data_IF_139085410627
#
_entry.id   IF_139085410627
#
_cell.length_a   1.000
_cell.length_b   1.000
_cell.length_c   1.000
_cell.angle_alpha   90.00
_cell.angle_beta   90.00
_cell.angle_gamma   90.00
#
_symmetry.space_group_name_H-M   'P 1'
#
loop_
_entity.id
_entity.type
_entity.pdbx_description
1 polymer ?
#
# COMPACT_ATOMS: atom_id res chain seq x y z
N UNK A 1 23.98 33.57 -28.63
CA UNK A 1 23.69 34.37 -27.58
C UNK A 1 23.85 33.48 -26.78
N UNK A 2 24.02 34.28 -25.44
CA UNK A 2 23.70 33.28 -23.80
C UNK A 2 22.72 32.77 -23.81
N UNK A 3 22.45 31.14 -23.47
CA UNK A 3 21.57 30.51 -22.80
C UNK A 3 21.08 31.83 -21.44
N UNK A 4 19.52 31.86 -21.45
CA UNK A 4 19.31 32.44 -19.98
C UNK A 4 19.21 30.92 -19.68
N UNK A 5 19.94 30.79 -18.50
CA UNK A 5 19.96 29.69 -17.66
C UNK A 5 18.61 29.32 -17.36
N UNK A 6 17.72 28.68 -17.73
CA UNK A 6 16.28 28.24 -17.46
C UNK A 6 16.52 27.27 -16.35
N UNK A 7 15.19 27.06 -15.44
CA UNK A 7 15.50 26.31 -14.36
C UNK A 7 16.08 24.74 -14.75
N UNK A 8 16.49 23.99 -14.06
CA UNK A 8 16.84 22.27 -14.82
C UNK A 8 15.36 21.93 -14.64
N UNK A 9 15.37 20.84 -15.28
CA UNK A 9 13.52 20.20 -15.25
C UNK A 9 13.95 19.37 -13.37
N UNK A 10 12.70 19.25 -13.05
CA UNK A 10 12.89 18.57 -11.40
C UNK A 10 13.21 17.12 -11.98
N UNK A 11 13.42 16.14 -10.93
CA UNK A 11 13.35 14.63 -10.88
C UNK A 11 11.79 14.29 -11.07
N UNK A 12 10.72 14.49 -11.12
CA UNK A 12 9.46 14.08 -11.50
C UNK A 12 9.26 14.52 -12.80
N UNK A 13 9.80 15.71 -13.43
CA UNK A 13 9.18 16.25 -14.42
C UNK A 13 10.49 15.30 -15.36
N UNK A 14 11.70 15.02 -15.24
CA UNK A 14 12.45 14.20 -15.93
C UNK A 14 12.00 12.67 -16.14
N UNK A 15 11.31 12.20 -14.78
CA UNK A 15 10.73 10.76 -15.05
C UNK A 15 9.58 10.51 -15.32
N UNK A 16 8.42 11.59 -15.71
CA UNK A 16 7.38 11.47 -16.47
C UNK A 16 7.63 12.15 -17.63
N UNK A 17 7.98 12.68 -18.34
CA UNK A 17 9.05 13.20 -19.95
C UNK A 17 9.77 11.52 -20.00
N UNK A 18 10.34 11.41 -19.32
CA UNK A 18 11.12 10.08 -19.84
C UNK A 18 10.10 8.90 -20.14
N UNK A 19 8.94 8.59 -19.53
CA UNK A 19 8.09 7.54 -19.62
C UNK A 19 6.95 7.52 -20.97
N UNK A 20 6.97 9.22 -21.02
CA UNK A 20 6.66 9.74 -22.11
C UNK A 20 6.84 9.28 -23.37
N UNK A 21 8.09 9.17 -23.19
CA UNK A 21 9.17 9.34 -24.39
C UNK A 21 8.59 7.86 -24.76
N UNK A 22 9.17 6.57 -23.97
CA UNK A 22 8.99 5.03 -24.11
C UNK A 22 8.06 5.10 -24.33
N UNK A 23 6.18 4.95 -23.94
CA UNK A 23 5.14 5.03 -24.15
C UNK A 23 4.63 5.62 -25.70
N UNK A 24 5.05 6.52 -25.94
CA UNK A 24 4.49 7.19 -27.54
C UNK A 24 5.24 7.12 -28.38
N UNK A 25 6.54 6.55 -28.05
CA UNK A 25 7.67 6.34 -29.37
C UNK A 25 8.23 5.02 -29.65
N UNK A 26 7.60 3.97 -29.85
CA UNK A 26 7.84 3.20 -30.48
C UNK A 26 9.50 2.56 -30.49
N UNK A 27 9.67 3.63 -31.50
CA UNK A 27 11.49 3.34 -31.67
C UNK A 27 12.12 3.81 -30.43
N UNK A 28 12.09 3.99 -29.57
CA UNK A 28 12.76 4.31 -28.25
C UNK A 28 12.46 3.32 -27.63
N UNK A 29 12.05 2.54 -28.05
CA UNK A 29 11.87 0.45 -26.71
C UNK A 29 13.06 -0.17 -27.80
N UNK A 30 13.22 0.13 -29.03
CA UNK A 30 13.84 -0.65 -30.15
C UNK A 30 15.52 -0.68 -29.65
N UNK A 31 15.87 -2.51 -29.92
CA UNK A 31 17.23 -2.80 -29.19
C UNK A 31 17.85 -3.38 -30.29
N UNK A 32 18.88 -2.62 -30.99
CA UNK A 32 19.90 -2.92 -32.18
C UNK A 32 21.08 -1.64 -32.45
N UNK A 33 21.93 -1.91 -33.22
CA UNK A 33 23.10 -1.14 -33.61
C UNK A 33 22.25 -0.01 -34.67
N UNK A 34 22.12 1.10 -34.76
CA UNK A 34 21.58 2.02 -35.40
C UNK A 34 22.18 3.45 -35.94
N UNK A 35 22.34 4.08 -36.90
CA UNK A 35 23.23 4.58 -37.91
C UNK A 35 22.67 6.15 -36.90
N UNK A 36 23.51 7.19 -37.09
CA UNK A 36 23.94 9.04 -36.20
C UNK A 36 22.18 9.27 -37.36
N UNK A 37 21.70 8.63 -38.31
CA UNK A 37 20.60 9.13 -39.03
C UNK A 37 19.08 9.10 -38.10
N UNK A 38 19.80 7.93 -37.84
CA UNK A 38 18.47 7.57 -36.66
C UNK A 38 18.25 7.77 -35.43
N UNK A 39 19.73 8.12 -34.43
CA UNK A 39 19.43 9.11 -33.44
C UNK A 39 19.13 10.78 -33.48
N UNK A 40 19.54 10.86 -34.83
CA UNK A 40 18.59 12.48 -35.32
C UNK A 40 17.02 12.34 -35.34
N UNK A 41 16.78 11.37 -35.96
CA UNK A 41 15.44 11.38 -36.82
C UNK A 41 14.44 11.31 -34.83
N UNK A 42 15.17 10.42 -33.74
CA UNK A 42 14.71 10.08 -32.34
C UNK A 42 14.49 11.07 -31.65
N UNK A 43 15.42 12.13 -31.87
CA UNK A 43 15.69 13.32 -31.23
C UNK A 43 14.70 14.28 -31.78
N UNK A 44 14.70 14.55 -32.86
CA UNK A 44 13.31 15.09 -33.54
C UNK A 44 11.96 14.62 -33.39
N UNK A 45 11.76 13.74 -33.03
CA UNK A 45 10.44 13.37 -32.34
C UNK A 45 10.38 13.42 -31.12
N UNK A 46 11.41 13.38 -30.45
CA UNK A 46 11.18 13.65 -29.32
C UNK A 46 10.67 15.20 -28.81
N UNK A 47 11.72 15.89 -29.49
CA UNK A 47 11.47 17.12 -29.82
C UNK A 47 9.79 17.48 -30.32
N UNK A 48 9.32 17.14 -31.09
CA UNK A 48 8.64 17.47 -31.45
C UNK A 48 7.21 16.98 -30.89
N UNK A 49 7.49 16.14 -29.80
CA UNK A 49 6.86 15.62 -28.98
C UNK A 49 5.90 16.39 -27.74
N UNK A 50 7.68 17.01 -27.51
CA UNK A 50 7.56 17.68 -26.18
C UNK A 50 7.27 19.19 -26.88
N UNK A 51 7.66 19.90 -27.38
CA UNK A 51 7.89 21.94 -27.08
C UNK A 51 7.08 21.65 -28.68
N UNK A 52 6.63 22.79 -28.75
CA UNK A 52 5.61 23.22 -30.02
C UNK A 52 6.98 23.56 -30.86
N UNK A 53 6.57 23.83 -32.67
CA UNK A 53 7.53 23.72 -33.47
C UNK A 53 8.57 24.73 -33.43
N UNK A 54 9.19 25.19 -33.68
CA UNK A 54 10.12 26.58 -33.75
C UNK A 54 10.94 26.75 -35.04
N UNK A 55 10.55 28.30 -35.69
CA UNK A 55 11.18 28.05 -36.62
C UNK A 55 12.93 27.73 -36.75
N UNK A 56 13.52 27.32 -37.58
CA UNK A 56 15.01 26.36 -37.57
C UNK A 56 16.11 27.73 -36.66
N UNK A 57 16.27 27.09 -35.03
CA UNK A 57 17.47 28.27 -34.79
C UNK A 57 18.96 26.99 -34.73
N UNK A 58 19.99 27.64 -34.94
CA UNK A 58 21.20 27.08 -35.43
C UNK A 58 22.00 26.00 -34.92
N UNK A 59 22.86 25.38 -35.11
CA UNK A 59 23.90 23.95 -34.84
C UNK A 59 23.51 23.47 -33.82
N UNK A 60 23.00 22.15 -34.25
CA UNK A 60 22.12 21.23 -33.05
C UNK A 60 23.64 20.85 -32.54
N UNK A 61 24.19 20.58 -31.45
CA UNK A 61 24.91 20.09 -30.62
C UNK A 61 25.04 18.85 -30.76
N UNK A 62 26.21 17.64 -31.58
CA UNK A 62 26.53 16.56 -31.53
C UNK A 62 26.35 15.58 -30.08
N UNK A 63 26.35 16.08 -29.18
CA UNK A 63 26.23 15.73 -27.61
C UNK A 63 24.55 15.00 -27.47
N UNK A 64 23.41 16.01 -27.93
CA UNK A 64 22.50 15.43 -27.87
C UNK A 64 21.63 14.39 -28.80
N UNK A 65 22.70 13.82 -29.41
CA UNK A 65 22.40 12.42 -31.01
C UNK A 65 22.80 11.70 -30.26
N UNK A 66 24.24 11.68 -29.16
CA UNK A 66 25.00 10.60 -28.56
C UNK A 66 23.76 10.06 -27.23
N UNK A 67 23.60 11.44 -26.48
CA UNK A 67 22.68 11.01 -25.26
C UNK A 67 21.07 10.61 -25.97
N UNK A 68 20.79 10.88 -27.22
CA UNK A 68 19.72 10.35 -27.72
C UNK A 68 19.65 8.30 -27.61
N UNK A 69 20.70 8.40 -28.24
CA UNK A 69 21.00 6.88 -28.87
C UNK A 69 21.69 6.23 -27.25
N UNK A 70 22.08 6.77 -27.03
CA UNK A 70 22.56 5.74 -24.93
C UNK A 70 20.66 5.45 -24.18
N UNK A 71 20.35 6.94 -24.20
CA UNK A 71 18.40 7.05 -23.62
C UNK A 71 17.85 5.76 -24.23
N UNK A 72 18.09 5.68 -25.47
CA UNK A 72 17.37 4.52 -26.47
C UNK A 72 17.87 3.06 -25.78
N UNK A 73 19.27 3.32 -26.20
CA UNK A 73 19.92 1.50 -25.67
C UNK A 73 19.47 1.17 -24.40
N UNK A 74 19.93 2.10 -23.12
CA UNK A 74 19.43 1.88 -22.25
C UNK A 74 17.86 2.00 -21.60
N UNK A 75 17.26 2.17 -22.15
CA UNK A 75 15.86 2.53 -22.20
C UNK A 75 15.35 3.81 -21.10
N UNK A 76 16.70 4.45 -20.91
CA UNK A 76 16.40 5.84 -19.83
C UNK A 76 17.26 6.96 -20.64
N UNK A 77 15.91 8.22 -20.94
CA UNK A 77 16.65 9.19 -21.59
C UNK A 77 16.71 10.56 -20.37
N UNK A 78 17.09 10.01 -19.10
CA UNK A 78 17.26 10.67 -17.98
C UNK A 78 18.29 11.49 -18.21
N UNK A 79 19.90 11.02 -18.97
CA UNK A 79 21.07 11.69 -19.33
C UNK A 79 20.75 12.76 -20.18
N UNK A 80 19.70 12.88 -21.49
CA UNK A 80 19.41 13.37 -22.57
C UNK A 80 18.49 14.53 -21.94
N UNK A 81 17.53 14.17 -20.71
CA UNK A 81 16.39 15.40 -19.99
C UNK A 81 17.64 16.75 -19.07
N UNK A 82 18.80 16.39 -18.70
CA UNK A 82 19.80 17.13 -18.02
C UNK A 82 20.43 17.87 -18.44
N UNK A 83 20.27 17.79 -20.50
CA UNK A 83 21.09 18.60 -20.96
C UNK A 83 20.32 19.93 -20.98
N UNK A 84 21.21 20.82 -20.64
CA UNK A 84 20.69 22.65 -20.92
C UNK A 84 19.95 22.54 -21.34
N UNK A 85 19.65 22.25 -23.10
CA UNK A 85 19.04 22.50 -24.16
C UNK A 85 17.58 21.93 -23.40
N UNK A 86 17.11 21.72 -22.84
CA UNK A 86 15.70 21.46 -22.63
C UNK A 86 15.09 22.37 -21.49
N UNK A 87 16.32 23.01 -20.86
CA UNK A 87 16.10 24.27 -19.61
C UNK A 87 15.19 25.40 -20.33
N UNK A 88 13.74 25.65 -19.55
CA UNK A 88 13.60 27.08 -19.58
C UNK A 88 12.82 27.09 -21.21
N UNK A 89 12.95 25.66 -21.84
CA UNK A 89 11.20 25.79 -22.78
C UNK A 89 10.51 25.10 -22.74
N UNK A 90 8.98 26.22 -23.10
CA UNK A 90 7.67 25.71 -22.84
C UNK A 90 7.43 24.84 -23.85
N UNK A 91 7.27 23.88 -23.34
CA UNK A 91 6.32 23.11 -23.78
C UNK A 91 5.14 22.95 -23.86
N UNK A 92 4.46 21.79 -24.13
CA UNK A 92 2.84 21.79 -24.78
C UNK A 92 2.06 22.00 -23.85
N UNK A 93 0.98 22.24 -24.04
CA UNK A 93 0.62 22.57 -23.27
C UNK A 93 -0.40 21.46 -22.30
N UNK A 94 -0.39 20.45 -23.33
CA UNK A 94 -0.78 18.52 -23.09
C UNK A 94 0.36 18.88 -21.61
N UNK A 95 1.42 18.85 -22.01
CA UNK A 95 2.15 18.41 -21.54
C UNK A 95 2.99 18.98 -19.84
N UNK A 96 2.70 20.30 -20.06
CA UNK A 96 2.82 21.09 -18.88
C UNK A 96 1.64 20.76 -17.86
N UNK A 97 0.08 20.49 -18.82
CA UNK A 97 -0.60 20.19 -17.80
C UNK A 97 -0.66 18.57 -17.02
N UNK A 98 -0.36 17.82 -17.63
CA UNK A 98 0.26 16.79 -17.27
C UNK A 98 1.68 16.53 -15.97
N UNK A 99 2.55 17.84 -16.48
CA UNK A 99 3.86 18.43 -15.69
C UNK A 99 2.80 18.58 -14.35
N UNK A 100 1.94 20.06 -14.34
CA UNK A 100 1.37 20.36 -13.60
C UNK A 100 0.93 19.06 -12.60
N UNK A 101 -0.17 18.55 -13.31
CA UNK A 101 -1.15 17.40 -12.11
C UNK A 101 0.28 16.38 -11.26
N UNK A 102 1.11 16.46 -11.93
CA UNK A 102 2.34 15.48 -11.46
C UNK A 102 2.95 16.24 -10.19
N UNK A 103 3.60 17.09 -10.20
CA UNK A 103 4.20 17.94 -9.21
C UNK A 103 2.90 18.52 -8.28
N UNK A 104 1.37 19.28 -8.31
CA UNK A 104 -0.30 18.86 -7.60
C UNK A 104 0.27 17.48 -6.57
N UNK A 105 0.16 16.36 -7.52
CA UNK A 105 -0.23 15.15 -6.71
C UNK A 105 1.07 14.69 -5.91
N UNK A 106 2.36 15.48 -6.15
CA UNK A 106 3.32 15.47 -5.38
C UNK A 106 3.41 15.65 -4.09
N UNK A 107 2.95 17.10 -4.36
CA UNK A 107 2.64 18.12 -2.99
C UNK A 107 1.40 17.69 -1.94
N UNK A 108 0.00 16.99 -2.84
CA UNK A 108 -0.93 16.20 -2.08
C UNK A 108 -0.41 15.01 -1.60
N UNK A 109 0.33 14.63 -2.09
CA UNK A 109 0.96 12.94 -1.29
C UNK A 109 2.20 13.77 0.26
N UNK A 110 3.01 14.63 -0.06
CA UNK A 110 3.41 15.24 0.96
C UNK A 110 2.53 15.88 2.13
N UNK A 111 1.40 16.25 1.59
CA UNK A 111 0.33 16.97 2.81
C UNK A 111 -0.27 16.20 3.24
N UNK A 112 -0.91 14.88 2.69
CA UNK A 112 -1.24 13.54 3.05
C UNK A 112 -0.38 13.00 3.72
N UNK A 113 0.67 12.68 3.92
CA UNK A 113 1.72 12.07 4.69
C UNK A 113 1.65 13.49 6.03
N UNK A 114 2.09 14.61 5.50
CA UNK A 114 1.67 15.51 6.91
C UNK A 114 1.33 15.41 7.60
N UNK A 115 -0.27 15.60 7.38
CA UNK A 115 -1.26 15.41 8.15
C UNK A 115 -1.16 14.14 8.97
N UNK A 116 -1.35 13.03 8.23
CA UNK A 116 -1.63 11.19 8.31
C UNK A 116 -0.92 11.36 9.76
N UNK A 117 0.74 12.15 9.37
CA UNK A 117 2.14 11.92 10.46
C UNK A 117 0.95 12.52 11.80
N UNK A 118 0.97 13.60 11.90
CA UNK A 118 0.08 14.19 13.53
C UNK A 118 -1.25 13.18 14.10
N UNK A 119 -1.43 12.49 13.21
CA UNK A 119 -2.36 11.31 13.72
C UNK A 119 -1.62 10.38 14.72
N UNK A 120 -0.15 9.73 13.17
CA UNK A 120 0.34 9.12 13.76
C UNK A 120 1.54 9.68 15.66
N UNK A 121 1.56 10.88 15.27
CA UNK A 121 2.07 11.64 16.94
C UNK A 121 1.64 11.50 18.15
N UNK A 122 -0.01 11.57 17.85
CA UNK A 122 -0.99 11.78 18.68
C UNK A 122 -0.90 10.59 19.66
N UNK A 123 -0.88 8.90 18.52
CA UNK A 123 -0.62 7.78 19.28
C UNK A 123 1.11 6.81 19.38
N UNK A 124 1.98 8.37 19.54
CA UNK A 124 3.45 7.75 19.79
C UNK A 124 3.70 6.88 20.65
N UNK A 125 3.11 7.40 21.86
CA UNK A 125 3.30 6.83 23.58
C UNK A 125 2.95 5.58 23.24
N UNK A 126 1.75 5.57 23.11
CA UNK A 126 0.97 3.83 23.13
C UNK A 126 1.84 3.14 21.85
N UNK A 127 2.27 3.69 20.22
CA UNK A 127 3.02 2.75 19.43
C UNK A 127 4.46 2.29 20.14
N UNK A 128 4.97 2.76 20.67
CA UNK A 128 5.99 2.79 21.43
C UNK A 128 5.74 1.86 22.63
N UNK A 129 4.81 1.53 23.12
CA UNK A 129 4.76 0.38 24.22
C UNK A 129 4.79 -0.67 22.88
N UNK A 130 3.35 -0.67 22.56
CA UNK A 130 3.38 -1.95 21.28
C UNK A 130 4.98 -1.98 20.65
N UNK A 131 5.78 -1.63 19.73
CA UNK A 131 6.89 -1.64 19.48
C UNK A 131 7.62 -2.85 20.54
N UNK A 132 7.81 -1.91 21.88
CA UNK A 132 8.83 -2.27 22.97
C UNK A 132 8.63 -3.96 23.40
N UNK A 133 7.26 -4.20 23.10
CA UNK A 133 6.69 -5.35 23.51
C UNK A 133 6.05 -5.33 24.90
N UNK A 134 5.29 -3.84 25.13
CA UNK A 134 4.40 -3.95 26.37
C UNK A 134 3.35 -4.50 27.01
N UNK A 135 2.70 -5.03 25.83
CA UNK A 135 1.51 -5.66 25.75
C UNK A 135 1.96 -7.25 24.81
N UNK A 136 2.87 -7.64 24.86
CA UNK A 136 3.26 -8.90 24.06
C UNK A 136 2.16 -10.11 25.42
N UNK A 137 1.62 -9.79 26.54
CA UNK A 137 1.32 -10.44 27.68
C UNK A 137 -0.06 -10.87 27.00
N UNK A 138 -0.33 -10.29 25.55
CA UNK A 138 -1.50 -10.88 24.95
C UNK A 138 -1.32 -12.39 24.50
N UNK A 139 0.01 -12.67 24.35
CA UNK A 139 -0.01 -13.78 23.74
C UNK A 139 0.22 -14.77 24.36
N UNK A 140 1.04 -14.56 26.06
CA UNK A 140 0.72 -15.22 26.85
C UNK A 140 -0.32 -15.77 27.54
N UNK A 141 -0.01 -17.36 27.99
CA UNK A 141 -1.48 -17.95 28.22
C UNK A 141 -1.98 -17.99 29.73
N UNK A 142 -0.94 -17.16 30.52
CA UNK A 142 -1.21 -16.64 31.94
C UNK A 142 -1.06 -14.94 31.50
N UNK A 143 -1.92 -14.42 32.55
CA UNK A 143 -2.15 -12.84 32.57
C UNK A 143 -0.87 -12.02 33.33
N UNK A 144 -0.08 -13.25 33.59
CA UNK A 144 1.28 -12.91 34.09
C UNK A 144 1.98 -11.57 33.42
N UNK A 145 1.86 -10.80 34.22
CA UNK A 145 3.07 -9.35 33.76
C UNK A 145 2.31 -8.27 32.92
N UNK A 146 1.05 -8.15 32.87
CA UNK A 146 0.25 -7.40 32.77
C UNK A 146 0.78 -5.95 32.98
N UNK A 147 1.14 -5.18 31.86
CA UNK A 147 2.09 -3.83 32.74
C UNK A 147 0.80 -2.93 32.89
N UNK A 148 0.90 -1.30 33.31
CA UNK A 148 0.29 -0.43 34.05
C UNK A 148 -0.25 -0.43 32.91
N UNK A 149 -0.37 0.00 31.46
CA UNK A 149 -1.43 0.54 30.51
C UNK A 149 -2.20 -0.64 29.65
N UNK A 150 -2.18 -1.98 30.04
CA UNK A 150 -3.09 -2.87 29.34
C UNK A 150 -3.92 -2.78 29.50
N UNK A 151 -4.50 -1.72 30.22
CA UNK A 151 -5.93 -1.52 30.13
C UNK A 151 -6.49 -0.20 29.39
N UNK A 152 -5.92 0.42 29.27
CA UNK A 152 -5.48 1.69 29.44
C UNK A 152 -5.83 1.81 27.60
N UNK A 153 -5.57 1.15 26.80
CA UNK A 153 -5.55 1.46 25.31
C UNK A 153 -6.62 0.45 24.54
N UNK A 154 -7.75 -0.28 25.14
CA UNK A 154 -8.29 -0.98 24.41
C UNK A 154 -9.68 -1.51 25.32
N UNK A 155 -10.90 -1.23 25.05
CA UNK A 155 -11.83 -1.56 26.11
C UNK A 155 -11.63 -3.28 25.79
N UNK A 156 -11.63 -3.87 24.63
CA UNK A 156 -11.78 -5.39 24.61
C UNK A 156 -10.80 -5.99 24.32
N UNK A 157 -9.07 -5.36 25.42
CA UNK A 157 -7.76 -5.74 25.53
C UNK A 157 -8.22 -7.72 26.18
N UNK A 158 -9.19 -7.88 27.04
CA UNK A 158 -9.36 -9.20 27.32
C UNK A 158 -9.81 -10.37 26.75
N UNK A 159 -10.53 -9.54 25.62
CA UNK A 159 -11.30 -11.10 24.97
C UNK A 159 -9.94 -10.71 23.58
N UNK A 160 -9.37 -9.81 23.04
CA UNK A 160 -7.91 -9.90 22.14
C UNK A 160 -6.95 -10.36 22.95
N UNK A 161 -6.80 -10.70 23.99
CA UNK A 161 -6.35 -11.77 24.40
C UNK A 161 -6.44 -13.05 24.72
N UNK A 162 -8.37 -13.72 24.43
CA UNK A 162 -8.58 -14.93 24.07
C UNK A 162 -8.36 -15.68 22.75
N UNK A 163 -7.78 -14.25 22.13
CA UNK A 163 -8.00 -15.21 20.59
C UNK A 163 -6.25 -14.76 20.69
N UNK A 164 -5.56 -14.44 21.26
CA UNK A 164 -4.30 -14.12 21.04
C UNK A 164 -3.34 -15.22 22.03
N UNK A 165 -3.92 -15.39 22.70
CA UNK A 165 -3.03 -16.62 24.25
C UNK A 165 -2.30 -17.47 23.56
N UNK A 166 -1.25 -18.04 23.91
CA UNK A 166 -0.68 -19.24 23.39
C UNK A 166 -0.39 -19.31 21.93
N UNK A 167 -0.53 -18.28 20.76
CA UNK A 167 -0.21 -17.99 19.97
C UNK A 167 1.23 -18.44 18.93
N UNK A 168 0.81 -19.41 18.41
CA UNK A 168 2.18 -20.00 17.88
C UNK A 168 3.41 -20.55 18.95
N UNK A 169 2.58 -21.19 20.45
CA UNK A 169 3.17 -22.24 20.99
C UNK A 169 2.93 -23.82 20.60
N UNK A 170 4.02 -24.30 19.98
CA UNK A 170 3.58 -25.65 19.48
C UNK A 170 2.78 -26.72 20.50
N UNK A 171 2.78 -26.46 21.31
CA UNK A 171 2.09 -27.25 22.31
C UNK A 171 0.50 -26.56 23.02
N UNK A 172 -0.18 -25.67 22.29
CA UNK A 172 -1.25 -24.79 22.59
C UNK A 172 -1.74 -24.56 21.12
N UNK A 173 -1.39 -25.11 19.91
CA UNK A 173 -1.78 -25.00 18.81
C UNK A 173 -2.74 -26.11 18.18
N UNK A 174 -4.11 -25.62 18.53
CA UNK A 174 -5.59 -26.49 18.63
C UNK A 174 -5.74 -26.93 16.85
N UNK A 175 -5.13 -26.91 15.86
CA UNK A 175 -5.18 -27.36 14.72
C UNK A 175 -4.34 -26.25 14.21
N UNK A 176 -3.51 -26.61 12.78
CA UNK A 176 -2.24 -26.27 12.03
C UNK A 176 -3.10 -25.66 10.89
N UNK A 177 -2.79 -24.32 11.18
CA UNK A 177 -3.23 -23.67 9.64
C UNK A 177 -2.41 -24.26 8.62
N UNK A 178 -1.60 -25.09 8.22
CA UNK A 178 -1.55 -26.00 7.63
C UNK A 178 -2.11 -26.91 6.73
N UNK A 179 -2.93 -27.48 7.63
CA UNK A 179 -3.42 -28.62 7.63
C UNK A 179 -4.88 -28.23 6.75
N UNK A 180 -5.58 -26.67 6.88
CA UNK A 180 -7.09 -26.17 6.96
C UNK A 180 -6.40 -25.50 5.20
N UNK A 181 -5.28 -25.30 4.79
CA UNK A 181 -4.60 -24.41 3.70
C UNK A 181 -3.66 -24.97 2.82
N UNK A 182 -3.19 -25.82 3.48
CA UNK A 182 -2.21 -26.56 2.70
C UNK A 182 -2.59 -27.55 1.63
N UNK A 183 -3.43 -28.11 1.15
CA UNK A 183 -4.14 -29.19 0.00
C UNK A 183 -3.94 -28.48 -0.74
N UNK A 184 -3.48 -27.30 -1.66
CA UNK A 184 -2.69 -27.28 -2.86
C UNK A 184 -1.51 -27.80 -2.86
N UNK A 185 -1.15 -28.41 -3.82
CA UNK A 185 0.46 -28.77 -4.34
C UNK A 185 1.23 -26.75 -4.76
N UNK A 186 2.52 -26.73 -3.31
CA UNK A 186 2.92 -25.32 -3.32
C UNK A 186 3.89 -25.14 -4.74
N UNK A 187 3.92 -26.44 -5.39
CA UNK A 187 4.88 -25.92 -6.97
C UNK A 187 4.23 -25.41 -7.83
N UNK A 188 2.84 -25.67 -8.19
CA UNK A 188 1.88 -25.09 -9.23
C UNK A 188 1.75 -23.80 -9.55
N UNK A 189 1.27 -23.08 -7.80
CA UNK A 189 0.77 -22.18 -7.77
C UNK A 189 1.57 -20.63 -7.89
N UNK A 190 1.92 -20.12 -9.17
CA UNK A 190 2.20 -18.84 -9.56
C UNK A 190 0.94 -17.58 -9.57
N UNK A 191 -0.30 -18.22 -9.61
CA UNK A 191 -1.45 -17.17 -9.08
C UNK A 191 -1.87 -17.52 -7.74
N UNK A 192 -2.62 -16.09 -7.61
CA UNK A 192 -2.92 -15.84 -5.79
C UNK A 192 -4.33 -16.56 -5.75
N UNK A 193 -4.47 -17.35 -4.82
CA UNK A 193 -4.95 -18.31 -4.21
C UNK A 193 -6.25 -17.63 -3.32
N UNK A 194 -7.59 -17.50 -3.15
CA UNK A 194 -8.61 -17.10 -2.64
C UNK A 194 -9.26 -18.20 -1.86
N UNK A 195 -8.53 -18.22 -0.24
CA UNK A 195 -9.61 -19.10 0.17
C UNK A 195 -10.77 -19.14 1.07
N UNK A 196 -11.74 -19.42 1.24
CA UNK A 196 -12.93 -18.85 1.72
C UNK A 196 -12.68 -19.95 3.28
N UNK A 197 -13.10 -19.39 3.96
CA UNK A 197 -13.40 -20.53 5.51
C UNK A 197 -14.78 -19.90 5.74
N UNK A 198 -15.54 -21.00 5.35
CA UNK A 198 -17.05 -21.04 5.85
C UNK A 198 -17.14 -21.56 6.88
N UNK A 199 -17.19 -21.38 8.20
CA UNK A 199 -17.18 -22.41 9.54
C UNK A 199 -18.77 -21.73 10.29
N UNK A 200 -18.93 -22.53 11.05
CA UNK A 200 -20.18 -22.10 12.25
C UNK A 200 -19.37 -20.74 13.06
N UNK A 201 -20.46 -19.92 13.72
CA UNK A 201 -20.25 -18.97 14.49
C UNK A 201 -19.67 -19.76 15.77
N UNK A 202 -18.20 -19.54 16.77
CA UNK A 202 -17.60 -20.01 18.01
C UNK A 202 -16.88 -20.91 17.43
N UNK A 203 -16.16 -21.40 15.90
CA UNK A 203 -15.48 -22.48 15.98
C UNK A 203 -13.80 -22.26 15.63
N UNK A 204 -13.90 -20.76 16.39
CA UNK A 204 -12.35 -20.34 16.22
C UNK A 204 -11.80 -19.86 14.80
N UNK A 205 -12.32 -19.47 13.95
CA UNK A 205 -12.25 -18.91 12.58
C UNK A 205 -10.77 -18.15 12.60
N UNK A 206 -11.13 -16.79 14.11
CA UNK A 206 -10.58 -15.52 13.59
C UNK A 206 -9.06 -15.93 14.48
N UNK A 207 -9.28 -17.43 15.20
CA UNK A 207 -8.04 -17.38 15.54
C UNK A 207 -7.13 -18.62 15.01
N UNK A 208 -7.60 -19.03 13.93
CA UNK A 208 -7.42 -19.43 12.78
C UNK A 208 -6.48 -18.63 11.96
N UNK A 209 -7.29 -17.43 11.30
CA UNK A 209 -6.75 -16.82 10.93
C UNK A 209 -4.90 -16.19 11.07
N UNK A 210 -5.14 -16.14 12.55
CA UNK A 210 -3.83 -15.32 13.33
C UNK A 210 -2.79 -16.42 13.58
N UNK A 211 -3.31 -18.05 12.97
CA UNK A 211 -1.86 -18.68 13.19
C UNK A 211 -1.17 -18.40 12.27
N UNK A 212 -1.28 -17.80 11.03
CA UNK A 212 -0.68 -17.69 10.01
C UNK A 212 0.48 -16.24 10.34
N UNK A 213 0.43 -16.02 11.50
CA UNK A 213 1.78 -15.42 11.53
C UNK A 213 2.28 -16.02 12.34
N UNK A 214 2.93 -17.09 12.28
CA UNK A 214 4.02 -18.27 12.85
C UNK A 214 4.84 -18.08 11.24
N UNK A 215 4.36 -17.93 10.27
CA UNK A 215 4.95 -17.76 8.72
C UNK A 215 5.23 -16.58 7.61
N UNK A 216 3.78 -15.98 7.96
CA UNK A 216 3.80 -14.60 6.88
C UNK A 216 3.38 -13.60 8.11
N UNK A 217 3.76 -12.25 7.05
CA UNK A 217 2.84 -11.19 7.60
C UNK A 217 1.55 -10.68 6.96
N UNK A 218 0.65 -10.80 8.36
CA UNK A 218 -0.54 -10.47 8.16
C UNK A 218 -0.89 -9.02 8.21
N UNK A 219 -1.97 -9.03 7.36
CA UNK A 219 -2.44 -7.90 6.71
C UNK A 219 -3.86 -8.20 7.42
N UNK A 220 -4.82 -7.66 8.46
CA UNK A 220 -6.35 -8.22 8.48
C UNK A 220 -7.40 -7.00 8.52
N UNK A 221 -7.95 -7.45 7.64
CA UNK A 221 -9.44 -6.56 7.58
C UNK A 221 -10.26 -7.51 8.63
N UNK A 222 -11.37 -6.46 9.56
CA UNK A 222 -12.55 -6.59 9.56
C UNK A 222 -13.87 -6.43 9.07
N UNK A 223 -14.52 -6.80 8.65
CA UNK A 223 -15.89 -6.34 8.23
C UNK A 223 -16.85 -6.82 8.59
N UNK A 224 -17.08 -6.74 10.12
CA UNK A 224 -18.04 -6.56 11.28
C UNK A 224 -19.24 -5.01 10.78
N UNK A 225 -20.65 -5.28 11.17
CA UNK A 225 -21.26 -4.24 10.85
C UNK A 225 -21.83 -4.19 11.99
N UNK A 226 -21.74 -5.12 13.12
CA UNK A 226 -22.38 -4.46 14.04
C UNK A 226 -21.78 -3.95 15.08
N UNK A 227 -22.18 -2.53 16.01
CA UNK A 227 -21.90 -2.42 17.12
C UNK A 227 -22.01 -3.59 18.48
N UNK A 228 -22.52 -4.77 18.02
CA UNK A 228 -22.29 -5.49 18.53
C UNK A 228 -20.39 -5.57 18.62
N UNK A 229 -20.58 -4.81 20.43
CA UNK A 229 -19.43 -5.55 21.37
C UNK A 229 -18.56 -6.36 21.46
N UNK A 230 -18.51 -7.25 19.93
CA UNK A 230 -18.01 -8.87 19.84
C UNK A 230 -17.03 -9.09 18.54
N UNK A 231 -16.31 -7.83 18.00
CA UNK A 231 -15.52 -7.55 16.96
C UNK A 231 -14.06 -7.24 17.19
N UNK A 232 -13.00 -8.59 16.79
CA UNK A 232 -12.06 -7.67 17.04
C UNK A 232 -11.15 -7.02 15.65
N UNK A 233 -10.58 -5.72 15.97
CA UNK A 233 -9.52 -5.32 14.83
C UNK A 233 -10.06 -3.58 14.81
N UNK A 234 -10.06 -2.95 13.33
CA UNK A 234 -10.34 -1.47 13.41
C UNK A 234 -11.53 -1.60 12.39
N UNK A 235 -12.21 -0.58 12.45
CA UNK A 235 -14.05 -0.23 12.22
C UNK A 235 -13.56 0.33 10.92
N UNK A 236 -12.41 0.60 10.01
CA UNK A 236 -11.94 1.55 9.72
C UNK A 236 -12.36 0.68 8.04
N UNK A 237 -12.74 -0.40 7.85
CA UNK A 237 -13.46 -1.07 6.56
C UNK A 237 -15.38 -0.34 6.59
N UNK A 238 -15.40 -0.96 7.76
CA UNK A 238 -16.81 -0.43 7.97
C UNK A 238 -17.27 1.20 7.94
N UNK A 239 -16.66 1.90 8.26
CA UNK A 239 -16.55 3.66 8.21
C UNK A 239 -16.19 3.90 6.12
N UNK A 240 -15.43 3.30 5.85
CA UNK A 240 -15.15 3.35 4.59
C UNK A 240 -16.59 3.31 3.49
N UNK A 241 -16.88 2.17 4.01
CA UNK A 241 -17.99 1.35 3.26
C UNK A 241 -19.59 2.19 3.73
N UNK A 242 -19.43 2.57 4.99
CA UNK A 242 -20.47 3.63 5.48
C UNK A 242 -20.38 4.98 4.08
N UNK A 243 -19.38 5.53 4.20
CA UNK A 243 -19.03 7.03 3.23
C UNK A 243 -19.24 6.25 2.08
N UNK A 244 -18.74 5.29 1.26
CA UNK A 244 -18.97 4.93 -0.25
C UNK A 244 -20.81 4.75 -0.27
N UNK A 245 -21.17 4.47 1.12
CA UNK A 245 -22.97 3.88 0.97
C UNK A 245 -23.81 5.54 0.52
N UNK A 246 -22.94 6.65 1.27
CA UNK A 246 -23.77 8.03 1.49
C UNK A 246 -23.72 8.47 0.10
N UNK A 247 -22.58 8.11 -0.62
CA UNK A 247 -21.79 8.91 -1.56
C UNK A 247 -22.77 8.69 -3.38
N UNK A 248 -22.98 6.91 -3.35
CA UNK A 248 -23.50 6.99 -4.56
C UNK A 248 -25.01 6.30 -4.98
N UNK A 249 -25.32 7.43 -5.80
CA UNK A 249 -26.46 7.11 -6.45
C UNK A 249 -26.48 6.49 -8.07
N UNK A 250 -25.21 6.54 -8.81
CA UNK A 250 -25.11 6.06 -9.89
C UNK A 250 -24.37 4.81 -10.29
N UNK A 251 -24.37 3.97 -11.51
CA UNK A 251 -23.90 2.75 -11.67
C UNK A 251 -22.36 3.29 -11.90
N UNK A 252 -21.66 4.40 -12.67
CA UNK A 252 -20.65 4.88 -12.94
C UNK A 252 -19.82 5.31 -11.84
N UNK A 253 -20.52 6.19 -11.19
CA UNK A 253 -19.90 6.72 -9.89
C UNK A 253 -19.67 6.19 -9.04
N UNK A 254 -20.40 4.60 -8.62
CA UNK A 254 -19.96 3.51 -7.94
C UNK A 254 -18.98 3.28 -8.36
N UNK A 255 -18.51 3.01 -9.20
CA UNK A 255 -17.16 2.50 -9.55
C UNK A 255 -15.88 3.44 -9.40
N UNK A 256 -16.05 4.28 -9.56
CA UNK A 256 -15.46 5.28 -8.83
C UNK A 256 -14.90 5.70 -7.64
N UNK A 257 -15.98 5.56 -6.84
CA UNK A 257 -16.32 5.63 -5.23
C UNK A 257 -15.58 4.31 -4.81
N UNK A 258 -16.27 2.59 -5.31
CA UNK A 258 -15.50 1.63 -5.09
C UNK A 258 -13.24 1.40 -5.29
N UNK A 259 -13.24 2.29 -6.12
CA UNK A 259 -11.84 2.30 -6.31
C UNK A 259 -11.01 3.30 -5.36
N UNK A 260 -11.95 4.42 -4.71
CA UNK A 260 -11.38 5.27 -4.21
C UNK A 260 -11.35 4.70 -2.88
N UNK A 261 -12.34 4.62 -2.01
CA UNK A 261 -12.56 3.56 -0.79
C UNK A 261 -11.38 2.37 -0.88
N UNK A 262 -10.96 1.52 -2.07
CA UNK A 262 -10.08 0.40 -1.85
C UNK A 262 -8.36 1.50 -1.60
N UNK A 263 -8.19 2.48 -2.09
CA UNK A 263 -7.01 3.46 -2.03
C UNK A 263 -7.25 4.16 -0.90
N UNK A 264 -8.36 4.16 -0.06
CA UNK A 264 -7.80 4.93 0.98
C UNK A 264 -8.04 3.75 2.25
N UNK A 265 -8.34 2.61 1.89
CA UNK A 265 -7.74 1.53 3.00
C UNK A 265 -6.38 0.93 2.99
N UNK A 266 -5.84 0.81 1.81
CA UNK A 266 -4.44 0.84 1.24
C UNK A 266 -3.83 1.02 1.77
N UNK A 267 -3.87 2.35 1.71
CA UNK A 267 -2.85 3.77 2.22
C UNK A 267 -3.34 3.72 3.67
N UNK A 268 -4.09 3.66 4.22
CA UNK A 268 -4.56 3.42 6.10
C UNK A 268 -3.56 2.58 6.05
N UNK A 269 -3.69 1.21 6.05
CA UNK A 269 -2.81 -0.04 6.11
C UNK A 269 -1.47 0.14 6.17
N UNK A 270 -1.29 0.55 5.00
CA UNK A 270 0.39 0.46 4.36
C UNK A 270 0.95 1.46 5.14
N UNK A 271 0.13 2.63 5.66
CA UNK A 271 0.74 4.14 6.53
C UNK A 271 1.36 3.36 8.06
N UNK A 272 0.31 3.47 8.60
CA UNK A 272 0.34 2.82 9.71
C UNK A 272 0.88 1.91 10.04
N UNK A 273 1.17 -0.08 9.29
CA UNK A 273 1.82 -0.65 9.49
C UNK A 273 3.17 -0.27 8.59
N UNK A 274 3.12 0.66 8.41
CA UNK A 274 4.58 0.99 7.73
C UNK A 274 5.43 1.50 8.91
N UNK A 275 4.61 2.53 9.39
CA UNK A 275 5.15 3.81 10.48
C UNK A 275 5.84 2.98 11.73
N UNK A 276 4.75 2.13 12.18
CA UNK A 276 4.33 1.20 13.41
C UNK A 276 6.13 -0.16 12.89
N UNK A 277 6.37 -0.28 11.94
CA UNK A 277 7.14 -1.68 11.46
C UNK A 277 8.65 -0.53 11.81
N UNK A 278 8.63 0.42 11.25
CA UNK A 278 9.61 1.13 11.66
C UNK A 278 10.51 1.58 13.12
N UNK A 279 9.28 1.68 14.34
CA UNK A 279 9.52 1.89 15.67
C UNK A 279 9.96 0.67 16.24
N UNK A 280 9.58 -0.65 15.31
CA UNK A 280 9.58 -2.13 15.49
C UNK A 280 10.56 -2.66 15.52
N UNK A 281 11.49 -2.10 14.73
CA UNK A 281 12.81 -2.38 13.54
C UNK A 281 14.02 -1.66 14.93
N UNK A 282 13.51 -0.53 15.56
CA UNK A 282 13.95 0.35 16.50
C UNK A 282 14.64 -0.77 17.14
N UNK A 283 13.47 -1.73 17.67
CA UNK A 283 13.85 -2.45 18.89
C UNK A 283 14.13 -3.73 18.48
N UNK A 284 14.84 -4.03 17.23
CA UNK A 284 15.50 -5.33 16.94
C UNK A 284 15.03 -7.01 17.23
N UNK A 285 13.32 -6.66 17.08
CA UNK A 285 12.61 -7.78 16.93
C UNK A 285 13.42 -8.84 16.75
N UNK A 286 13.20 -10.33 16.79
CA UNK A 286 12.67 -11.20 16.17
C UNK A 286 11.99 -11.58 15.34
N UNK A 287 11.85 -11.92 13.80
CA UNK A 287 10.88 -11.88 13.07
C UNK A 287 9.22 -12.31 13.51
N UNK A 288 9.30 -13.33 14.46
CA UNK A 288 8.37 -14.11 14.75
C UNK A 288 7.77 -13.02 15.71
N UNK A 289 8.09 -11.79 16.36
CA UNK A 289 7.61 -11.27 18.17
C UNK A 289 7.21 -10.32 16.63
N UNK A 290 7.98 -9.58 15.79
CA UNK A 290 7.63 -8.45 15.14
C UNK A 290 6.09 -8.57 14.30
N UNK A 291 5.73 -10.08 13.58
CA UNK A 291 4.70 -10.09 13.23
C UNK A 291 3.47 -10.43 13.93
N UNK A 292 4.31 -11.09 15.34
CA UNK A 292 3.02 -10.98 16.46
C UNK A 292 2.37 -9.92 16.60
N UNK A 293 3.36 -8.34 16.87
CA UNK A 293 3.14 -7.07 17.60
C UNK A 293 2.68 -6.32 16.03
N UNK A 294 2.82 -6.87 15.08
CA UNK A 294 2.01 -6.52 13.88
C UNK A 294 0.76 -7.10 13.50
N UNK A 295 0.67 -8.41 13.83
CA UNK A 295 -1.31 -8.95 14.44
C UNK A 295 -1.67 -7.97 15.45
N UNK A 296 -1.16 -7.51 16.58
CA UNK A 296 -1.56 -7.23 17.61
C UNK A 296 -2.12 -5.79 17.51
N UNK A 297 -1.17 -5.17 16.89
CA UNK A 297 -1.71 -3.59 16.45
C UNK A 297 -3.15 -3.35 15.39
N UNK A 298 -3.40 -4.54 15.02
CA UNK A 298 -4.43 -5.05 14.31
C UNK A 298 -5.89 -5.21 14.44
N UNK A 299 -5.76 -6.46 15.29
CA UNK A 299 -6.40 -7.02 16.34
C UNK A 299 -7.46 -5.91 17.12
N UNK A 300 -5.84 -5.42 17.96
CA UNK A 300 -6.11 -4.41 19.15
C UNK A 300 -5.61 -2.95 19.14
N UNK A 301 -6.31 -2.27 17.84
CA UNK A 301 -6.03 -0.75 17.09
C UNK A 301 -5.84 -0.11 18.62
N UNK A 302 -4.83 1.06 18.76
CA UNK A 302 -5.30 1.91 20.13
C UNK A 302 -6.17 2.95 19.63
N UNK A 303 -7.11 3.34 21.00
CA UNK A 303 -8.35 4.65 20.51
C UNK A 303 -8.14 5.24 21.54
N UNK A 304 -8.26 6.53 20.44
CA UNK A 304 -8.29 7.93 21.57
C UNK A 304 -9.90 8.01 21.95
N UNK A 305 -9.93 9.24 22.97
CA UNK A 305 -10.87 8.75 23.98
C UNK A 305 -12.21 9.43 23.50
N UNK A 306 -12.54 9.70 22.14
CA UNK A 306 -13.20 10.08 21.18
C UNK A 306 -14.21 8.50 20.64
N UNK A 307 -13.04 7.50 21.23
CA UNK A 307 -13.81 6.20 20.46
C UNK A 307 -13.53 5.82 19.17
N UNK A 308 -12.10 6.27 18.66
CA UNK A 308 -12.10 5.65 17.21
C UNK A 308 -10.28 5.32 17.56
N UNK A 309 -10.34 4.31 16.94
CA UNK A 309 -8.76 3.56 16.63
C UNK A 309 -8.13 4.43 15.48
N UNK A 310 -6.73 4.47 15.37
CA UNK A 310 -5.96 4.58 14.37
C UNK A 310 -6.14 4.41 13.02
N UNK A 311 -6.24 3.01 12.77
CA UNK A 311 -6.91 3.35 11.33
C UNK A 311 -7.76 4.12 11.05
N UNK A 312 -8.81 4.42 11.72
CA UNK A 312 -10.30 5.40 11.18
C UNK A 312 -9.84 6.39 11.18
N UNK A 313 -9.14 6.86 12.36
CA UNK A 313 -8.15 8.44 11.88
C UNK A 313 -7.54 8.32 10.59
N UNK A 314 -6.80 7.43 10.25
CA UNK A 314 -5.80 7.80 8.85
C UNK A 314 -6.78 8.04 7.94
N UNK A 315 -7.61 6.99 7.97
CA UNK A 315 -8.73 6.82 6.74
C UNK A 315 -9.87 7.87 6.85
N UNK A 316 -10.30 8.64 7.86
CA UNK A 316 -10.66 10.15 7.61
C UNK A 316 -10.09 10.90 7.35
N UNK A 317 -8.68 11.41 7.40
CA UNK A 317 -7.37 11.83 6.68
C UNK A 317 -7.60 11.56 5.25
N UNK A 318 -7.07 10.22 5.12
CA UNK A 318 -6.76 9.99 3.57
C UNK A 318 -8.57 9.92 2.58
N UNK A 319 -9.52 10.37 3.33
CA UNK A 319 -10.79 10.36 2.48
C UNK A 319 -10.61 11.93 2.02
N UNK A 320 -10.15 12.87 2.33
CA UNK A 320 -9.94 14.34 1.84
C UNK A 320 -9.53 14.53 0.70
N UNK A 321 -7.96 13.50 0.18
CA UNK A 321 -7.61 13.77 -0.85
C UNK A 321 -8.06 13.01 -2.11
N UNK A 322 -7.66 13.08 -3.42
CA UNK A 322 -8.05 12.56 -4.58
C UNK A 322 -7.72 11.06 -4.63
N UNK A 323 -8.12 10.70 -5.79
CA UNK A 323 -7.89 8.93 -5.90
C UNK A 323 -6.35 8.78 -6.49
N UNK A 324 -5.96 9.91 -7.26
CA UNK A 324 -5.18 9.99 -7.58
C UNK A 324 -3.51 9.83 -6.40
N UNK A 325 -3.45 10.65 -5.72
CA UNK A 325 -2.90 11.13 -4.56
C UNK A 325 -2.74 9.92 -3.81
N UNK A 326 -4.47 9.35 -3.62
CA UNK A 326 -4.55 8.17 -2.73
C UNK A 326 -3.62 6.96 -3.36
N UNK A 327 -3.75 6.74 -4.79
CA UNK A 327 -3.27 5.48 -5.16
C UNK A 327 -1.50 5.39 -5.15
N UNK A 328 -1.26 6.56 -5.58
CA UNK A 328 0.64 7.08 -5.90
C UNK A 328 1.11 6.95 -4.19
N UNK A 329 0.36 7.65 -2.84
CA UNK A 329 1.11 6.82 -1.87
C UNK A 329 0.75 5.86 -1.16
N UNK A 330 -0.70 5.20 -1.56
CA UNK A 330 -0.79 3.81 -1.33
C UNK A 330 0.05 2.91 -1.24
N UNK A 331 1.04 2.88 -2.70
CA UNK A 331 1.81 2.35 -3.67
C UNK A 331 3.07 2.72 -2.65
N UNK A 332 3.61 4.15 -2.41
CA UNK A 332 5.04 4.71 -1.71
C UNK A 332 4.86 3.61 -0.34
N UNK A 333 3.86 3.63 0.03
CA UNK A 333 3.76 2.81 1.60
C UNK A 333 3.80 1.76 1.47
N UNK A 334 3.46 0.89 0.61
CA UNK A 334 3.34 -0.57 0.24
C UNK A 334 4.91 -0.93 -0.05
N UNK A 335 5.74 -0.53 -0.36
CA UNK A 335 6.78 -0.51 -1.28
C UNK A 335 7.80 0.14 0.35
N UNK A 336 7.91 1.02 0.94
CA UNK A 336 8.06 1.33 2.21
C UNK A 336 7.58 0.12 3.12
N UNK A 337 6.76 -0.45 3.47
CA UNK A 337 6.10 -1.89 3.92
C UNK A 337 7.05 -2.66 4.02
N UNK A 338 7.22 -3.18 2.37
CA UNK A 338 8.30 -4.20 2.18
C UNK A 338 9.31 -4.31 2.53
N UNK A 339 10.34 -3.37 2.31
CA UNK A 339 11.69 -2.67 2.37
C UNK A 339 11.60 -3.05 4.21
N UNK A 340 10.92 -2.56 4.90
CA UNK A 340 11.02 -2.60 6.45
C UNK A 340 10.91 -4.34 6.96
N UNK A 341 9.86 -5.33 5.82
CA UNK A 341 9.65 -6.71 6.09
C UNK A 341 11.00 -7.53 5.95
N UNK A 342 11.41 -6.71 4.58
CA UNK A 342 12.83 -7.34 4.20
C UNK A 342 13.74 -7.18 5.43
N UNK A 343 14.00 -5.82 5.82
CA UNK A 343 15.24 -5.66 7.07
C UNK A 343 14.78 -6.60 8.00
N UNK A 344 13.83 -6.84 8.43
CA UNK A 344 13.12 -7.68 9.71
C UNK A 344 14.17 -9.12 9.68
N UNK A 345 13.60 -9.59 8.53
CA UNK A 345 13.70 -10.85 8.28
C UNK A 345 15.30 -11.13 7.85
N UNK A 346 15.94 -10.15 7.22
CA UNK A 346 17.78 -10.04 6.92
C UNK A 346 18.45 -11.26 7.55
N UNK A 347 19.40 -12.42 7.01
CA UNK A 347 20.13 -13.15 7.49
C UNK A 347 19.15 -14.42 8.42
N UNK A 348 17.85 -14.16 8.16
CA UNK A 348 17.36 -15.28 8.47
C UNK A 348 16.33 -15.93 7.44
N UNK A 349 16.07 -17.50 8.34
CA UNK A 349 15.29 -18.41 7.00
C UNK A 349 14.17 -17.77 7.37
N UNK A 350 13.40 -16.85 7.72
CA UNK A 350 11.95 -16.41 7.68
C UNK A 350 11.54 -15.68 6.24
N UNK A 351 10.18 -16.15 6.04
CA UNK A 351 9.95 -15.79 4.82
C UNK A 351 9.86 -14.66 5.06
N UNK A 352 9.17 -13.88 3.59
CA UNK A 352 8.86 -12.54 3.50
C UNK A 352 7.36 -12.34 2.88
N UNK A 353 6.69 -13.11 2.92
CA UNK A 353 5.33 -13.39 2.59
C UNK A 353 4.21 -12.62 3.25
N UNK A 354 3.88 -11.85 2.52
CA UNK A 354 2.53 -11.04 3.06
C UNK A 354 1.14 -11.77 2.69
N UNK A 355 0.05 -12.21 3.53
CA UNK A 355 -1.19 -12.90 3.56
C UNK A 355 -1.96 -11.10 4.11
N UNK A 356 -3.09 -11.45 3.21
CA UNK A 356 -3.94 -11.07 3.82
C UNK A 356 -5.65 -11.66 4.20
N UNK A 357 -5.82 -11.31 4.99
CA UNK A 357 -7.19 -12.02 5.79
C UNK A 357 -8.27 -10.95 5.49
N UNK A 358 -9.41 -11.54 5.19
CA UNK A 358 -10.95 -10.83 5.99
C UNK A 358 -11.51 -11.48 6.71
N UNK A 359 -11.95 -10.98 7.86
CA UNK A 359 -12.61 -11.94 9.17
C UNK A 359 -14.36 -10.94 8.69
N UNK A 360 -15.23 -12.18 9.26
CA UNK A 360 -16.37 -11.52 9.60
C UNK A 360 -17.38 -11.55 8.05
N UNK A 361 -16.67 -11.57 6.46
CA UNK A 361 -17.29 -11.53 5.57
C UNK A 361 -18.59 -12.02 5.38
N UNK A 362 -19.12 -12.71 5.79
CA UNK A 362 -20.65 -13.24 5.69
C UNK A 362 -21.51 -11.75 6.27
N UNK A 363 -21.98 -11.31 6.94
CA UNK A 363 -22.10 -9.98 7.32
C UNK A 363 -22.25 -9.22 6.56
N UNK A 364 -21.05 -9.30 5.49
CA UNK A 364 -20.49 -8.09 4.80
C UNK A 364 -21.65 -8.44 3.46
N UNK A 365 -21.71 -9.96 2.77
CA UNK A 365 -22.10 -10.50 2.27
C UNK A 365 -23.31 -10.56 2.14
N UNK A 366 -24.27 -10.50 2.93
CA UNK A 366 -25.59 -10.34 3.08
C UNK A 366 -26.39 -8.71 2.61
N UNK A 367 -25.30 -7.91 2.41
CA UNK A 367 -25.65 -6.62 1.49
C UNK A 367 -25.63 -6.44 0.35
N UNK A 368 -26.95 -6.33 -0.63
CA UNK A 368 -27.01 -6.07 -1.99
C UNK A 368 -25.77 -5.66 -2.49
N UNK A 369 -25.16 -4.98 -2.23
CA UNK A 369 -23.76 -3.95 -2.41
C UNK A 369 -22.41 -5.26 -2.04
N UNK A 370 -22.83 -5.81 -1.34
CA UNK A 370 -21.78 -7.18 -1.37
C UNK A 370 -22.01 -8.51 -1.85
N UNK A 371 -22.97 -8.52 -2.18
CA UNK A 371 -23.98 -9.39 -3.70
C UNK A 371 -22.91 -9.60 -4.85
N UNK A 372 -22.82 -10.76 -5.62
CA UNK A 372 -21.96 -10.73 -6.45
C UNK A 372 -21.87 -10.25 -8.38
N UNK A 373 -23.32 -9.50 -7.60
CA UNK A 373 -23.66 -8.63 -9.11
C UNK A 373 -22.72 -7.07 -8.47
N UNK A 374 -22.90 -6.23 -7.76
CA UNK A 374 -22.34 -5.18 -7.25
C UNK A 374 -21.31 -5.37 -6.11
N UNK A 375 -20.71 -6.11 -5.53
CA UNK A 375 -19.84 -6.35 -4.59
C UNK A 375 -18.66 -5.28 -4.49
N UNK A 376 -18.31 -4.68 -3.22
CA UNK A 376 -17.63 -3.66 -2.88
C UNK A 376 -15.88 -4.80 -2.42
N UNK A 377 -16.82 -5.89 -1.78
CA UNK A 377 -15.68 -6.70 -1.42
C UNK A 377 -14.81 -7.56 -2.70
N UNK A 378 -15.84 -8.21 -3.37
CA UNK A 378 -14.58 -9.02 -4.59
C UNK A 378 -14.00 -7.87 -5.65
N UNK A 379 -14.47 -6.70 -5.69
CA UNK A 379 -13.72 -5.89 -6.39
C UNK A 379 -12.47 -5.25 -5.67
N UNK A 380 -12.45 -4.88 -4.47
CA UNK A 380 -11.29 -4.69 -3.22
C UNK A 380 -10.59 -6.21 -3.35
N UNK A 381 -10.92 -7.36 -3.26
CA UNK A 381 -10.42 -8.83 -3.31
C UNK A 381 -9.73 -8.42 -4.82
N UNK A 382 -10.13 -8.42 -5.76
CA UNK A 382 -9.27 -8.25 -7.16
C UNK A 382 -8.16 -7.05 -7.57
N UNK A 383 -8.57 -5.85 -6.67
CA UNK A 383 -7.51 -4.84 -6.27
C UNK A 383 -6.64 -4.96 -5.73
N UNK A 384 -6.71 -5.93 -4.30
CA UNK A 384 -5.82 -6.02 -3.36
C UNK A 384 -5.03 -7.17 -4.22
N UNK A 385 -5.43 -8.33 -4.82
CA UNK A 385 -4.56 -8.71 -5.26
C UNK A 385 -3.44 -8.36 -6.16
N UNK A 386 -4.19 -7.24 -7.22
CA UNK A 386 -3.52 -6.76 -8.30
C UNK A 386 -2.28 -5.48 -7.35
N UNK A 387 -2.83 -4.99 -6.11
CA UNK A 387 -1.96 -4.06 -6.09
C UNK A 387 -0.90 -4.54 -4.76
N UNK A 388 -1.51 -5.47 -3.98
CA UNK A 388 -0.68 -6.18 -2.89
C UNK A 388 0.20 -7.20 -3.42
N UNK A 389 -0.45 -8.10 -4.35
CA UNK A 389 0.25 -8.78 -4.61
C UNK A 389 0.76 -9.98 -3.94
N UNK A 390 -0.04 -10.44 -2.90
CA UNK A 390 -0.63 -11.02 -1.47
C UNK A 390 -0.43 -12.88 -2.17
N UNK A 391 0.48 -13.30 -1.65
CA UNK A 391 0.39 -14.81 -1.95
C UNK A 391 -0.90 -15.32 -1.40
N UNK A 392 -1.38 -15.46 -0.45
CA UNK A 392 -2.97 -16.02 -0.53
C UNK A 392 -3.67 -14.69 -0.18
N UNK A 393 -5.06 -14.66 -0.35
CA UNK A 393 -6.28 -14.03 0.20
C UNK A 393 -7.25 -14.81 1.07
N UNK A 394 -7.51 -15.05 2.47
CA UNK A 394 -8.23 -15.91 3.18
C UNK A 394 -9.45 -14.97 3.79
N UNK A 395 -10.52 -15.24 3.31
CA UNK A 395 -12.17 -14.45 3.92
C UNK A 395 -12.42 -16.06 4.81
N UNK A 396 -12.64 -15.16 5.75
CA UNK A 396 -13.41 -16.08 6.92
C UNK A 396 -14.99 -15.48 6.89
N UNK A 397 -15.91 -16.31 6.59
CA UNK A 397 -17.55 -16.28 6.63
C UNK A 397 -17.60 -17.19 8.37
#
# INVERSE_FOLDING_TARGET
MAAQEGAPLEEDQREFLNRMFLDNLLIAKETGIHTRVSAIRLFALIEDLLFEPRVPLADEPEKLYELTEQGRIDGNYRELLNHPWFFGRNLKPEINNGLERTTKNRIDVEELESVSKKVIDTFSDVLQDYAKGGLDYHFSSKHDGKGPHANVHHPDADRVHLLLAGLGDPNESLTSWEDVFHRCNEEDMRESCSTTVIDLPGYGKTRLLFEAVAKYFLIYFTCSREEATWTTGSGDVQWVVETVNTTSKSTHEGSKAVRRAFYVLVYTRMYVLASFLDLVLSQNPAPFDARRRLLLLQACPPYLANSEDIFVHIAKVAQTFDGDTLRRAARKFLDKFRDSIKKIVHGTNDSLRIHVTFDEVHIATRDPWLSQRCSILPRMLEMMDFSLHPRTVVCAA
#
